data_IF_853646610677
#
_entry.id   IF_853646610677
#
_cell.length_a   1.000
_cell.length_b   1.000
_cell.length_c   1.000
_cell.angle_alpha   90.00
_cell.angle_beta   90.00
_cell.angle_gamma   90.00
#
_symmetry.space_group_name_H-M   'P 1'
#
loop_
_entity.id
_entity.type
_entity.pdbx_description
1 polymer ?
#
# COMPACT_ATOMS: atom_id res chain seq x y z
N UNK A 1 19.30 20.56 4.94
CA UNK A 1 17.88 20.85 4.49
C UNK A 1 17.43 20.31 3.47
N UNK A 2 18.26 20.34 2.06
CA UNK A 2 17.65 19.81 0.75
C UNK A 2 17.80 18.39 0.62
N UNK A 3 18.58 17.76 1.59
CA UNK A 3 19.44 16.60 1.30
C UNK A 3 18.09 15.53 2.73
N UNK A 4 17.83 16.31 3.46
CA UNK A 4 16.83 16.03 4.85
C UNK A 4 15.84 15.62 3.92
N UNK A 5 15.41 15.95 2.37
CA UNK A 5 14.03 16.17 1.76
C UNK A 5 14.43 14.76 0.79
N UNK A 6 15.64 15.29 -0.06
CA UNK A 6 16.24 13.87 -0.83
C UNK A 6 16.42 12.57 -0.58
N UNK A 7 16.83 12.64 0.91
CA UNK A 7 17.40 11.33 1.01
C UNK A 7 15.97 10.44 1.26
N UNK A 8 15.16 10.67 2.42
CA UNK A 8 13.47 9.94 2.50
C UNK A 8 13.12 10.06 0.85
N UNK A 9 12.90 10.89 0.58
CA UNK A 9 12.56 10.44 -1.19
C UNK A 9 13.07 9.56 -2.16
N UNK A 10 14.27 9.45 -2.21
CA UNK A 10 14.58 8.63 -3.07
C UNK A 10 15.00 7.34 -2.29
N UNK A 11 14.79 7.29 -1.18
CA UNK A 11 15.15 5.85 -0.36
C UNK A 11 14.09 5.02 -0.43
N UNK A 12 12.98 5.30 0.32
CA UNK A 12 11.46 5.29 0.06
C UNK A 12 10.99 5.06 -1.09
N UNK A 13 11.11 6.30 -2.37
CA UNK A 13 10.61 5.58 -3.48
C UNK A 13 11.67 4.62 -3.94
N UNK A 14 12.72 4.25 -3.58
CA UNK A 14 13.64 3.23 -4.22
C UNK A 14 12.40 1.84 -3.72
N UNK A 15 12.26 1.73 -2.43
CA UNK A 15 12.12 1.22 -1.48
C UNK A 15 10.64 0.45 -1.72
N UNK A 16 10.06 1.28 -2.34
CA UNK A 16 8.18 1.05 -2.86
C UNK A 16 8.53 0.65 -4.23
N UNK A 17 9.37 0.57 -5.17
CA UNK A 17 9.22 0.38 -6.20
C UNK A 17 9.05 -1.48 -6.91
N UNK A 18 8.20 -1.30 -7.23
CA UNK A 18 7.52 -2.88 -7.63
C UNK A 18 7.05 -3.56 -6.27
N UNK A 19 7.25 -3.22 -5.18
CA UNK A 19 6.30 -3.72 -3.53
C UNK A 19 5.03 -4.25 -4.55
N UNK A 20 4.18 -5.17 -3.04
CA UNK A 20 3.24 -5.33 -2.74
C UNK A 20 2.03 -4.42 -2.96
N UNK A 21 2.30 -3.52 -2.46
CA UNK A 21 1.54 -1.87 -2.35
C UNK A 21 1.57 -1.32 -3.68
N UNK A 22 2.86 -1.46 -4.10
CA UNK A 22 2.52 -1.24 -5.97
C UNK A 22 1.61 -1.82 -7.05
N UNK A 23 2.06 -3.10 -6.65
CA UNK A 23 1.06 -4.34 -7.21
C UNK A 23 -0.37 -4.16 -7.05
N UNK A 24 -1.12 -3.71 -5.54
CA UNK A 24 -1.87 -3.36 -5.24
C UNK A 24 -2.79 -2.31 -6.14
N UNK A 25 -2.10 -1.26 -5.71
CA UNK A 25 -2.32 -0.16 -6.59
C UNK A 25 -2.44 -0.10 -8.10
N UNK A 26 -1.44 -0.93 -8.98
CA UNK A 26 -2.06 -1.18 -10.30
C UNK A 26 -3.26 -1.82 -10.49
N UNK A 27 -3.62 -3.01 -9.49
CA UNK A 27 -4.76 -3.70 -9.45
C UNK A 27 -5.75 -2.87 -9.80
N UNK A 28 -6.28 -2.41 -8.42
CA UNK A 28 -6.82 -1.65 -7.83
C UNK A 28 -7.72 -0.40 -9.33
N UNK A 29 -6.35 0.62 -9.41
CA UNK A 29 -6.72 1.61 -10.78
C UNK A 29 -7.02 0.78 -11.90
N UNK A 30 -6.27 -0.40 -12.16
CA UNK A 30 -7.14 -1.08 -13.32
C UNK A 30 -8.64 -1.56 -13.11
N UNK A 31 -9.07 -1.63 -12.26
CA UNK A 31 -10.91 -1.47 -11.93
C UNK A 31 -11.75 -0.70 -11.45
N UNK A 32 -11.14 0.49 -11.14
CA UNK A 32 -11.89 1.62 -11.09
C UNK A 32 -11.42 2.82 -12.28
N UNK A 33 -12.60 3.41 -12.44
CA UNK A 33 -12.56 4.47 -13.61
C UNK A 33 -12.10 6.37 -12.34
N UNK A 34 -12.28 6.03 -11.50
CA UNK A 34 -12.42 7.30 -10.72
C UNK A 34 -10.76 7.13 -9.72
N UNK A 35 -10.41 7.12 -10.67
CA UNK A 35 -8.40 7.63 -10.26
C UNK A 35 -8.36 8.75 -9.45
N UNK A 36 -8.99 10.04 -9.60
CA UNK A 36 -8.37 10.93 -8.75
C UNK A 36 -8.73 10.46 -7.25
N UNK A 37 -10.36 9.73 -6.83
CA UNK A 37 -10.78 9.36 -5.62
C UNK A 37 -10.40 8.29 -5.10
N UNK A 38 -9.15 7.64 -6.14
CA UNK A 38 -8.41 6.81 -5.63
C UNK A 38 -7.30 7.15 -5.08
N UNK A 39 -6.52 8.13 -5.64
CA UNK A 39 -5.31 8.53 -5.75
C UNK A 39 -5.34 9.44 -4.27
N UNK A 40 -6.45 9.59 -4.10
CA UNK A 40 -6.81 11.13 -3.25
C UNK A 40 -6.71 9.94 -1.65
N UNK A 41 -7.27 9.15 -1.61
CA UNK A 41 -7.62 8.06 -0.45
C UNK A 41 -6.34 7.07 -0.67
N UNK A 42 -5.37 7.04 -1.25
CA UNK A 42 -4.33 6.30 -1.21
C UNK A 42 -2.88 7.21 -0.42
N UNK A 43 -3.29 8.60 -0.89
CA UNK A 43 -1.91 9.74 -0.18
C UNK A 43 -2.56 10.31 1.34
N UNK A 44 -4.15 10.26 1.43
CA UNK A 44 -4.45 10.39 2.33
C UNK A 44 -4.31 9.08 3.86
N UNK A 45 -3.88 8.10 3.39
CA UNK A 45 -3.75 6.86 4.32
C UNK A 45 -2.44 7.18 4.64
N UNK A 46 -1.46 7.48 3.06
CA UNK A 46 0.13 7.79 3.20
C UNK A 46 0.39 8.62 4.53
N UNK A 47 -0.30 9.99 4.81
CA UNK A 47 -0.07 11.04 5.33
C UNK A 47 -0.80 10.63 6.87
N UNK A 48 -1.51 9.96 6.91
CA UNK A 48 -2.06 8.83 8.45
C UNK A 48 -0.92 8.16 9.01
N UNK A 49 -0.37 6.99 7.67
CA UNK A 49 0.10 6.36 8.74
C UNK A 49 2.16 6.58 8.22
N UNK A 50 2.54 7.29 7.82
CA UNK A 50 3.71 8.11 7.59
C UNK A 50 4.10 8.97 8.84
N UNK A 51 3.14 9.97 8.73
CA UNK A 51 3.01 10.94 9.88
C UNK A 51 2.93 10.67 11.32
N UNK A 52 2.00 9.27 11.45
CA UNK A 52 2.15 8.95 13.04
C UNK A 52 3.74 8.97 13.62
N UNK A 53 4.22 7.77 12.32
CA UNK A 53 6.12 7.08 12.91
C UNK A 53 6.60 8.36 12.55
N UNK A 54 6.49 9.48 11.98
CA UNK A 54 7.47 10.27 11.61
C UNK A 54 7.30 11.43 12.70
N UNK A 55 6.66 11.39 13.07
CA UNK A 55 6.10 12.44 14.38
C UNK A 55 6.24 11.72 15.69
N UNK A 56 6.14 10.24 15.58
CA UNK A 56 6.60 9.26 16.65
C UNK A 56 8.26 9.08 17.03
N UNK A 57 9.06 9.17 15.69
CA UNK A 57 9.88 9.18 15.44
C UNK A 57 10.83 7.57 15.85
N UNK A 58 12.19 7.62 16.53
CA UNK A 58 12.77 6.62 17.13
C UNK A 58 12.01 5.34 18.19
N UNK A 59 10.57 6.04 18.87
CA UNK A 59 9.86 5.44 19.31
C UNK A 59 9.16 4.12 18.70
N UNK A 60 8.59 4.57 17.83
CA UNK A 60 7.88 3.75 17.07
C UNK A 60 8.49 1.79 16.73
N UNK A 61 10.34 2.26 16.75
CA UNK A 61 10.66 1.02 16.53
C UNK A 61 10.55 -0.26 18.17
N UNK A 62 10.16 0.27 18.91
CA UNK A 62 9.92 -0.33 20.35
C UNK A 62 8.58 -0.96 20.41
N UNK A 63 7.25 -0.72 19.48
CA UNK A 63 6.02 -0.78 20.13
C UNK A 63 5.65 -1.65 19.23
N UNK A 64 6.24 -1.75 18.10
CA UNK A 64 5.31 -2.79 17.27
C UNK A 64 6.10 -3.85 16.69
N UNK A 65 6.12 -5.31 17.20
CA UNK A 65 6.38 -6.19 17.06
C UNK A 65 6.40 -6.79 15.08
N UNK A 66 7.05 -6.65 14.54
CA UNK A 66 7.17 -6.44 12.71
C UNK A 66 6.94 -8.44 12.66
N UNK A 67 6.88 -9.18 13.40
CA UNK A 67 5.84 -10.40 13.46
C UNK A 67 4.62 -10.23 13.67
N UNK A 68 3.85 -9.69 13.98
CA UNK A 68 2.34 -9.37 14.28
C UNK A 68 2.00 -8.88 13.39
N UNK A 69 2.38 -7.84 12.26
CA UNK A 69 2.51 -6.92 10.99
C UNK A 69 2.76 -7.92 10.03
N UNK A 70 3.36 -8.33 10.01
CA UNK A 70 3.49 -9.25 9.16
C UNK A 70 2.36 -10.89 8.58
N UNK A 71 1.96 -11.02 9.58
CA UNK A 71 0.77 -12.36 9.69
C UNK A 71 -0.62 -11.02 9.62
N UNK A 72 -0.76 -9.89 10.06
CA UNK A 72 -1.68 -9.58 9.38
C UNK A 72 -2.12 -9.00 8.28
N UNK A 73 -0.78 -7.93 7.58
CA UNK A 73 -1.07 -7.84 6.41
C UNK A 73 -1.06 -9.08 5.07
N UNK A 74 -0.67 -10.45 5.72
CA UNK A 74 -0.70 -11.50 5.30
C UNK A 74 -2.32 -12.28 5.04
N UNK A 75 -2.58 -12.16 6.42
CA UNK A 75 -4.67 -12.40 6.29
C UNK A 75 -5.29 -11.37 5.41
N UNK A 76 -4.86 -10.18 5.41
CA UNK A 76 -6.04 -9.35 4.86
C UNK A 76 -5.53 -9.04 3.34
N UNK A 77 -4.13 -9.51 2.92
CA UNK A 77 -4.09 -9.76 1.21
C UNK A 77 -5.11 -10.51 0.66
N UNK A 78 -4.54 -11.72 1.32
CA UNK A 78 -5.82 -13.03 1.48
C UNK A 78 -7.06 -12.53 1.57
N UNK A 79 -7.44 -12.37 2.41
CA UNK A 79 -8.85 -11.61 2.45
C UNK A 79 -9.01 -10.84 1.23
N UNK A 80 -9.23 -9.79 0.79
CA UNK A 80 -8.83 -9.25 -0.15
C UNK A 80 -8.62 -10.12 -1.85
N UNK A 81 -7.73 -10.98 -2.08
CA UNK A 81 -8.10 -11.86 -3.13
C UNK A 81 -9.01 -13.02 -2.81
N UNK A 82 -9.02 -13.39 -2.00
CA UNK A 82 -10.49 -14.00 -1.72
C UNK A 82 -11.90 -13.60 -2.10
N UNK A 83 -12.29 -12.01 -1.69
CA UNK A 83 -13.39 -11.61 -1.53
C UNK A 83 -13.03 -11.14 -3.55
N UNK A 84 -11.91 -10.76 -3.64
CA UNK A 84 -12.34 -10.37 -5.17
C UNK A 84 -12.64 -11.58 -6.40
N UNK A 85 -12.17 -12.81 -5.48
CA UNK A 85 -12.46 -13.93 -6.44
C UNK A 85 -13.86 -14.09 -6.45
N UNK A 86 -14.46 -14.47 -5.17
CA UNK A 86 -15.93 -14.41 -4.78
C UNK A 86 -17.30 -13.78 -5.55
N UNK A 87 -16.31 -12.09 -5.30
CA UNK A 87 -17.14 -11.37 -5.93
C UNK A 87 -17.65 -11.63 -7.21
N UNK A 88 -17.23 -12.55 -7.98
CA UNK A 88 -17.84 -12.96 -9.60
C UNK A 88 -19.22 -13.88 -9.45
N UNK A 89 -19.84 -14.04 -8.26
CA UNK A 89 -21.00 -14.56 -8.25
C UNK A 89 -22.24 -13.21 -7.24
N UNK A 90 -22.22 -11.80 -8.24
CA UNK A 90 -23.96 -11.08 -7.92
C UNK A 90 -24.17 -10.90 -6.38
N UNK A 91 -24.14 -11.85 -4.99
CA UNK A 91 -24.47 -11.54 -4.10
C UNK A 91 -23.58 -11.00 -2.94
N UNK A 92 -22.32 -11.34 -2.97
CA UNK A 92 -21.30 -10.75 -2.52
C UNK A 92 -20.98 -8.90 -3.15
N UNK A 93 -21.32 -8.39 -4.38
CA UNK A 93 -21.06 -7.31 -4.60
C UNK A 93 -22.04 -6.18 -3.83
N UNK A 94 -22.68 -6.71 -3.30
CA UNK A 94 -23.63 -5.51 -2.62
C UNK A 94 -23.27 -5.31 -1.09
N UNK A 95 -22.38 -6.16 -0.49
CA UNK A 95 -22.01 -5.83 0.57
C UNK A 95 -20.70 -5.40 1.22
N UNK A 96 -19.88 -5.80 0.18
CA UNK A 96 -18.53 -4.86 0.39
C UNK A 96 -17.86 -4.16 -0.71
N UNK A 97 -18.86 -3.32 -1.72
CA UNK A 97 -19.08 -2.81 -2.32
C UNK A 97 -18.16 -1.07 -1.59
N UNK A 98 -16.90 -1.26 -0.99
CA UNK A 98 -16.36 0.05 -1.10
C UNK A 98 -17.04 0.84 -2.42
N UNK A 99 -17.99 1.74 -2.27
CA UNK A 99 -18.62 2.32 -3.39
C UNK A 99 -17.57 3.00 -3.61
N UNK A 100 -16.72 4.19 -2.95
CA UNK A 100 -15.84 4.68 -3.52
C UNK A 100 -14.23 4.39 -3.54
N UNK A 101 -13.90 4.49 -5.05
CA UNK A 101 -12.34 4.15 -5.33
C UNK A 101 -11.47 4.54 -4.17
N UNK A 102 -12.07 5.76 -3.39
CA UNK A 102 -11.10 6.33 -2.50
C UNK A 102 -11.32 5.54 -1.30
N UNK A 103 -12.19 4.71 -0.91
CA UNK A 103 -11.84 3.75 0.15
C UNK A 103 -11.64 2.72 0.10
N UNK A 104 -11.76 1.97 -1.00
CA UNK A 104 -10.88 1.35 -1.54
C UNK A 104 -9.30 1.18 -1.38
N UNK A 105 -8.85 2.21 -1.86
CA UNK A 105 -7.48 2.75 -1.74
C UNK A 105 -6.86 3.19 -0.25
N UNK A 106 -7.65 3.94 0.54
CA UNK A 106 -7.28 4.21 1.58
C UNK A 106 -7.29 2.79 2.61
N UNK A 107 -8.28 2.20 2.67
CA UNK A 107 -8.16 1.14 3.54
C UNK A 107 -7.50 0.09 2.95
N UNK A 108 -7.08 0.00 1.81
CA UNK A 108 -6.08 -0.75 1.71
C UNK A 108 -4.53 -0.70 2.27
N UNK A 109 -4.14 0.70 1.42
CA UNK A 109 -2.65 1.37 1.61
C UNK A 109 -3.11 1.33 3.59
N UNK A 110 -3.67 1.86 4.31
CA UNK A 110 -4.00 2.13 5.54
C UNK A 110 -3.28 0.49 6.41
N UNK A 111 -4.25 -0.12 5.87
CA UNK A 111 -4.09 -1.62 6.44
C UNK A 111 -2.73 -1.66 6.15
N UNK A 112 -2.19 -2.36 4.84
CA UNK A 112 -0.99 -2.90 4.59
C UNK A 112 0.27 -2.25 4.67
N UNK A 113 0.52 -0.86 5.06
CA UNK A 113 1.27 0.34 5.16
C UNK A 113 1.32 0.20 6.99
N UNK A 114 0.45 -0.04 7.59
CA UNK A 114 0.60 -0.09 9.25
C UNK A 114 1.93 -1.09 9.38
N UNK A 115 2.92 -0.36 10.20
CA UNK A 115 4.22 -0.91 10.94
C UNK A 115 4.99 -1.84 9.26
N UNK A 116 5.05 -1.45 7.78
CA UNK A 116 5.90 -1.58 7.04
C UNK A 116 7.32 -0.83 7.21
N UNK A 117 8.27 -1.89 6.27
CA UNK A 117 9.56 -1.77 6.40
C UNK A 117 9.89 -0.39 5.93
N UNK A 118 8.95 0.56 5.66
CA UNK A 118 9.05 1.40 4.91
C UNK A 118 8.55 2.87 5.93
N UNK A 119 7.92 2.68 6.68
CA UNK A 119 7.52 3.39 7.35
C UNK A 119 8.91 3.47 9.14
N UNK A 120 9.02 2.37 8.81
CA UNK A 120 9.66 2.13 9.81
C UNK A 120 11.60 3.27 9.56
N UNK A 121 12.11 2.75 8.08
CA UNK A 121 12.82 3.43 7.65
C UNK A 121 12.57 5.27 7.63
N UNK A 122 11.29 5.22 7.64
CA UNK A 122 10.94 6.96 7.84
C UNK A 122 11.10 7.63 9.14
N UNK A 123 10.58 6.86 9.81
CA UNK A 123 11.10 7.27 11.44
C UNK A 123 12.01 7.17 11.87
N UNK A 124 13.10 6.26 11.62
CA UNK A 124 14.49 6.76 11.59
C UNK A 124 14.93 7.68 10.87
N UNK A 125 14.61 8.04 10.02
CA UNK A 125 15.00 9.13 8.97
C UNK A 125 14.84 10.37 9.77
N UNK A 126 13.52 10.08 10.40
CA UNK A 126 12.95 11.85 11.14
C UNK A 126 13.97 11.79 12.34
N UNK A 127 14.46 10.56 12.96
CA UNK A 127 15.30 10.69 13.87
C UNK A 127 16.92 11.81 13.80
N UNK A 128 17.19 11.20 12.79
CA UNK A 128 18.93 12.06 11.74
C UNK A 128 18.48 13.39 10.92
N UNK A 129 17.34 13.26 10.80
CA UNK A 129 16.93 14.47 9.79
C UNK A 129 15.94 15.37 10.02
N UNK A 130 15.65 16.29 9.75
CA UNK A 130 14.33 17.67 10.10
C UNK A 130 13.29 16.87 9.65
N UNK A 131 12.35 16.45 11.17
CA UNK A 131 11.53 15.21 10.64
C UNK A 131 10.56 15.94 9.78
N UNK A 132 10.25 17.03 9.29
CA UNK A 132 9.58 17.87 8.44
C UNK A 132 9.42 17.61 7.00
N UNK A 133 10.92 17.81 6.77
CA UNK A 133 11.67 17.78 5.40
C UNK A 133 11.61 16.22 5.20
N UNK A 134 11.64 15.24 5.69
CA UNK A 134 11.44 13.91 5.76
C UNK A 134 9.86 13.47 5.57
N UNK A 135 9.11 14.18 5.66
CA UNK A 135 7.41 14.10 5.94
C UNK A 135 7.49 14.59 4.27
N UNK A 136 7.45 15.62 3.60
CA UNK A 136 7.28 16.35 2.61
C UNK A 136 7.90 15.36 1.60
N UNK A 137 9.51 14.69 1.61
CA UNK A 137 9.92 14.06 0.91
C UNK A 137 9.38 12.54 0.62
N UNK A 138 9.24 11.64 1.86
CA UNK A 138 8.39 10.35 1.99
C UNK A 138 6.59 10.89 1.55
N UNK A 139 6.07 11.55 1.47
CA UNK A 139 4.55 11.58 0.99
C UNK A 139 5.24 11.94 -0.59
N UNK A 140 5.90 12.77 -0.91
CA UNK A 140 6.10 13.36 -2.49
C UNK A 140 6.39 11.97 -3.20
N UNK A 141 7.18 11.29 -2.93
CA UNK A 141 7.89 10.08 -3.31
C UNK A 141 7.00 8.79 -3.34
N UNK A 142 6.09 8.63 -2.04
CA UNK A 142 5.05 7.63 -1.95
C UNK A 142 3.94 7.80 -3.54
N UNK A 143 3.04 9.70 -3.31
CA UNK A 143 2.47 10.00 -4.01
C UNK A 143 3.19 10.18 -5.84
N UNK A 144 4.08 9.78 -6.31
CA UNK A 144 4.73 10.18 -7.27
C UNK A 144 4.99 8.75 -7.78
N UNK A 145 4.94 7.42 -7.05
CA UNK A 145 4.76 6.45 -7.31
C UNK A 145 3.90 5.87 -7.20
N UNK A 146 2.82 6.26 -6.52
CA UNK A 146 1.49 5.81 -6.37
C UNK A 146 0.34 6.44 -8.01
N UNK A 147 1.16 7.34 -8.56
CA UNK A 147 0.75 7.98 -9.28
C UNK A 147 1.25 7.05 -10.99
N UNK A 148 2.59 6.65 -10.71
CA UNK A 148 2.68 5.73 -11.22
C UNK A 148 2.41 4.45 -11.28
N UNK A 149 1.74 3.77 -10.61
CA UNK A 149 1.03 2.95 -10.50
C UNK A 149 -0.35 3.14 -10.92
N UNK A 150 -0.69 4.10 -10.70
CA UNK A 150 -2.69 4.12 -11.37
C UNK A 150 -2.40 4.16 -12.84
N UNK A 151 -1.03 4.84 -13.70
CA UNK A 151 -1.28 5.16 -14.56
C UNK A 151 -0.96 3.94 -15.38
N UNK A 152 0.17 2.88 -14.75
CA UNK A 152 0.08 1.60 -15.29
C UNK A 152 -0.76 0.72 -15.56
N UNK A 153 -1.85 0.75 -14.27
CA UNK A 153 -2.78 0.21 -14.07
C UNK A 153 -4.27 0.96 -15.54
N UNK A 154 -4.21 1.92 -15.48
CA UNK A 154 -4.90 2.80 -16.98
C UNK A 154 -4.77 2.35 -17.82
N UNK A 155 -3.88 1.46 -18.59
CA UNK A 155 -2.95 1.47 -19.44
C UNK A 155 -3.09 -0.35 -19.85
N UNK A 156 -3.16 -0.94 -18.53
CA UNK A 156 -3.69 -2.12 -18.56
C UNK A 156 -5.16 -2.84 -18.48
N UNK A 157 -5.68 -1.81 -18.07
CA UNK A 157 -7.01 -1.94 -18.25
C UNK A 157 -8.08 -1.95 -19.40
N UNK A 158 -7.04 -0.83 -20.08
CA UNK A 158 -7.64 -1.42 -21.87
C UNK A 158 -7.01 -2.02 -22.55
N UNK A 159 -6.18 -2.96 -22.34
CA UNK A 159 -5.74 -4.38 -23.08
C UNK A 159 -6.34 -5.51 -22.55
N UNK A 160 -7.15 -5.81 -21.62
CA UNK A 160 -7.30 -6.70 -20.61
C UNK A 160 -8.50 -6.71 -19.81
N UNK A 161 -9.83 -7.91 -20.26
CA UNK A 161 -11.16 -8.02 -20.01
C UNK A 161 -11.31 -8.03 -18.58
N UNK A 162 -12.40 -7.42 -18.25
CA UNK A 162 -12.45 -7.63 -16.83
C UNK A 162 -12.68 -8.81 -16.03
N UNK A 163 -12.97 -9.74 -16.61
CA UNK A 163 -12.97 -11.37 -15.53
C UNK A 163 -11.58 -11.54 -15.46
N UNK A 164 -10.11 -11.78 -16.69
CA UNK A 164 -9.17 -11.98 -16.41
C UNK A 164 -8.61 -10.75 -15.22
N UNK A 165 -9.02 -9.54 -15.53
CA UNK A 165 -8.26 -8.61 -14.70
C UNK A 165 -8.52 -8.94 -13.17
N UNK A 166 -10.04 -9.67 -12.51
CA UNK A 166 -10.58 -10.14 -11.44
C UNK A 166 -9.58 -11.53 -11.29
N UNK A 167 -9.36 -12.16 -12.04
CA UNK A 167 -8.59 -13.42 -11.84
C UNK A 167 -7.27 -12.62 -11.11
N UNK A 168 -6.23 -12.00 -12.19
CA UNK A 168 -4.97 -11.76 -11.96
C UNK A 168 -4.99 -11.18 -10.81
N UNK A 169 -5.75 -10.23 -10.14
CA UNK A 169 -6.16 -9.40 -8.85
C UNK A 169 -6.46 -10.91 -7.59
N UNK A 170 -7.19 -11.57 -7.85
CA UNK A 170 -7.76 -12.45 -6.62
C UNK A 170 -6.18 -13.20 -6.43
N UNK A 171 -5.38 -13.78 -7.89
CA UNK A 171 -4.31 -14.55 -7.35
C UNK A 171 -3.29 -13.71 -6.84
N UNK A 172 -2.80 -12.40 -7.44
CA UNK A 172 -1.83 -11.82 -7.25
C UNK A 172 -2.20 -11.53 -5.19
N UNK A 173 -2.82 -10.99 -4.81
CA UNK A 173 -3.78 -10.72 -3.63
C UNK A 173 -3.05 -12.10 -2.80
N UNK A 174 -4.24 -13.10 -3.45
CA UNK A 174 -3.74 -14.33 -2.22
C UNK A 174 -2.05 -14.60 -2.28
N UNK A 175 -1.32 -14.75 -3.54
CA UNK A 175 0.09 -14.95 -3.27
C UNK A 175 0.94 -14.04 -2.41
N UNK A 176 0.57 -12.52 -2.70
CA UNK A 176 1.00 -11.70 -1.40
C UNK A 176 0.72 -11.67 -0.37
N UNK A 177 -0.34 -12.39 0.12
CA UNK A 177 -0.85 -12.60 1.54
C UNK A 177 -0.01 -14.01 1.71
N UNK A 178 -0.04 -15.20 0.97
CA UNK A 178 0.72 -16.46 1.96
C UNK A 178 2.39 -16.37 1.74
N UNK A 179 2.94 -15.23 1.15
CA UNK A 179 4.10 -15.47 0.91
C UNK A 179 4.28 -14.54 2.75
N UNK A 180 3.84 -13.66 2.77
CA UNK A 180 3.66 -13.07 3.92
C UNK A 180 3.78 -14.22 5.36
N UNK A 181 2.52 -14.71 5.43
CA UNK A 181 2.35 -15.99 6.21
C UNK A 181 3.82 -16.85 6.35
N UNK A 182 4.37 -17.46 5.41
CA UNK A 182 5.24 -18.40 5.20
C UNK A 182 6.61 -17.75 5.74
N UNK A 183 6.72 -16.19 5.49
CA UNK A 183 7.91 -15.56 5.62
C UNK A 183 7.94 -15.46 7.39
N UNK A 184 7.16 -15.13 7.69
CA UNK A 184 6.97 -15.54 9.20
C UNK A 184 7.50 -16.80 9.70
N UNK A 185 6.68 -17.78 9.17
CA UNK A 185 7.21 -19.46 9.88
C UNK A 185 8.63 -19.60 9.70
N UNK A 186 8.54 -18.91 8.47
CA UNK A 186 10.73 -19.73 8.10
C UNK A 186 11.99 -18.69 9.74
N UNK A 187 10.95 -17.40 9.73
CA UNK A 187 11.74 -16.45 10.51
C UNK A 187 11.76 -16.93 12.21
N UNK A 188 10.83 -17.50 12.71
CA UNK A 188 10.25 -17.83 13.52
C UNK A 188 10.85 -18.74 14.25
#
# INVERSE_FOLDING_TARGET
MILDLLIPFFAIGLAELGDKTQLAVILLSSRTKDHLQLLIGIVLAFVIVDGVAILAGSLITYIIPISFLRIFSGVVFITFGILILKGGNGIFEERLRFKSAFLSGFTLIFITEWGDKTQIAAALFASEYNSMMVLIGTLASLTLVSIAAIYLGKLISNKINRKMMTRIASITFIIIGISFLLFHFIMS
#
